data_IF_047212267687
#
_entry.id   IF_047212267687
#
_cell.length_a   1.000
_cell.length_b   1.000
_cell.length_c   1.000
_cell.angle_alpha   90.00
_cell.angle_beta   90.00
_cell.angle_gamma   90.00
#
_symmetry.space_group_name_H-M   'P 1'
#
loop_
_entity.id
_entity.type
_entity.pdbx_description
1 polymer ?
#
# COMPACT_ATOMS: atom_id res chain seq x y z
N UNK A 1 9.04 -21.37 -3.84
CA UNK A 1 10.12 -21.10 -3.33
C UNK A 1 11.44 -19.68 -3.75
N UNK A 2 10.69 -20.32 -4.99
CA UNK A 2 11.42 -19.10 -6.06
C UNK A 2 10.74 -18.07 -6.06
N UNK A 3 9.54 -17.54 -5.36
CA UNK A 3 8.86 -16.22 -5.91
C UNK A 3 9.52 -15.43 -5.24
N UNK A 4 10.06 -13.99 -5.93
CA UNK A 4 9.99 -12.83 -4.91
C UNK A 4 9.18 -12.26 -5.00
N UNK A 5 8.82 -11.49 -3.53
CA UNK A 5 7.84 -10.52 -3.07
C UNK A 5 8.42 -9.10 -2.55
N UNK A 6 7.32 -8.16 -2.01
CA UNK A 6 7.57 -7.04 -1.82
C UNK A 6 6.86 -6.49 -0.58
N UNK A 7 7.61 -5.83 0.48
CA UNK A 7 6.69 -5.40 1.65
C UNK A 7 5.54 -4.87 1.18
N UNK A 8 5.22 -4.26 -0.10
CA UNK A 8 4.08 -3.77 -0.65
C UNK A 8 3.19 -5.08 -0.88
N UNK A 9 2.07 -4.86 -0.06
CA UNK A 9 0.47 -5.86 -0.50
C UNK A 9 0.04 -5.71 -2.04
N UNK A 10 -0.09 -4.62 -2.49
CA UNK A 10 -0.78 -4.44 -3.77
C UNK A 10 0.67 -4.96 -4.80
N UNK A 11 2.05 -4.68 -4.81
CA UNK A 11 2.46 -5.51 -5.84
C UNK A 11 2.56 -7.09 -5.59
N UNK A 12 2.43 -7.65 -4.31
CA UNK A 12 2.23 -8.84 -4.32
C UNK A 12 0.84 -9.74 -4.85
N UNK A 13 -0.17 -8.72 -4.36
CA UNK A 13 -1.32 -9.03 -5.18
C UNK A 13 -1.31 -9.15 -6.64
N UNK A 14 -0.64 -8.08 -7.34
CA UNK A 14 -0.48 -7.77 -8.45
C UNK A 14 0.62 -8.57 -9.38
N UNK A 15 1.23 -9.52 -8.49
CA UNK A 15 1.76 -10.65 -9.36
C UNK A 15 1.32 -12.25 -8.74
N UNK A 16 0.61 -12.05 -7.88
CA UNK A 16 -0.47 -13.52 -6.99
C UNK A 16 -1.25 -13.48 -8.44
N UNK A 17 -2.17 -12.51 -8.45
CA UNK A 17 -3.30 -12.70 -9.83
C UNK A 17 -2.82 -12.06 -11.14
N UNK A 18 -1.35 -12.23 -11.27
CA UNK A 18 -0.48 -12.57 -12.69
C UNK A 18 -1.00 -11.31 -13.93
N UNK A 19 -1.08 -10.13 -13.00
CA UNK A 19 -0.97 -8.83 -13.12
C UNK A 19 0.51 -8.15 -13.69
N UNK A 20 1.38 -9.03 -12.45
CA UNK A 20 2.87 -9.38 -12.62
C UNK A 20 3.04 -10.33 -13.18
N UNK A 21 4.68 -10.35 -13.29
CA UNK A 21 5.44 -11.90 -13.09
C UNK A 21 4.81 -12.67 -12.50
N UNK A 22 4.38 -13.73 -11.92
CA UNK A 22 3.77 -14.67 -10.88
C UNK A 22 5.35 -14.51 -10.24
N UNK A 23 6.36 -15.18 -10.17
CA UNK A 23 7.46 -15.63 -9.69
C UNK A 23 8.04 -14.24 -9.08
N UNK A 24 7.73 -12.75 -9.81
CA UNK A 24 8.05 -11.64 -8.79
C UNK A 24 9.28 -10.65 -9.80
N UNK A 25 9.60 -11.33 -10.94
CA UNK A 25 11.13 -11.03 -11.09
C UNK A 25 11.10 -9.96 -12.65
N UNK A 26 12.38 -9.37 -12.92
CA UNK A 26 12.30 -8.61 -14.07
C UNK A 26 11.21 -7.65 -14.31
N UNK A 27 10.93 -7.32 -13.30
CA UNK A 27 9.77 -5.57 -13.41
C UNK A 27 10.33 -5.08 -13.99
N UNK A 28 9.93 -4.15 -15.38
CA UNK A 28 10.24 -3.24 -16.22
C UNK A 28 8.93 -2.17 -15.99
N UNK A 29 9.74 -0.73 -15.79
CA UNK A 29 8.93 0.15 -15.58
C UNK A 29 7.33 -0.15 -16.44
N UNK A 30 7.97 -0.59 -18.04
CA UNK A 30 6.36 -1.09 -18.70
C UNK A 30 5.91 -1.88 -18.08
N UNK A 31 5.96 -2.81 -17.49
CA UNK A 31 5.30 -4.15 -17.03
C UNK A 31 4.65 -3.36 -15.76
N UNK A 32 5.49 -2.51 -14.48
CA UNK A 32 4.50 -1.69 -13.86
C UNK A 32 3.80 -1.02 -13.71
N UNK A 33 3.85 -0.08 -14.68
CA UNK A 33 2.81 0.66 -14.84
C UNK A 33 1.32 0.38 -15.96
N UNK A 34 1.98 -1.07 -16.96
CA UNK A 34 1.01 -1.65 -17.34
C UNK A 34 -0.23 -3.10 -16.10
N UNK A 35 0.22 -3.50 -15.17
CA UNK A 35 0.17 -4.11 -14.12
C UNK A 35 -0.74 -3.24 -12.86
N UNK A 36 -0.43 -1.86 -13.15
CA UNK A 36 -1.43 -0.98 -11.78
C UNK A 36 -2.72 -0.48 -12.61
N UNK A 37 -2.17 -0.29 -14.15
CA UNK A 37 -4.11 0.09 -14.70
C UNK A 37 -4.35 -1.69 -14.97
N UNK A 38 -3.86 -2.38 -15.03
CA UNK A 38 -4.95 -3.31 -15.64
C UNK A 38 -5.68 -4.06 -14.41
N UNK A 39 -4.69 -4.24 -13.17
CA UNK A 39 -5.17 -4.83 -11.79
C UNK A 39 -5.87 -3.65 -11.05
N UNK A 40 -5.77 -2.46 -11.03
CA UNK A 40 -6.13 -1.62 -10.54
C UNK A 40 -6.58 -0.07 -10.46
N UNK A 41 -6.97 -0.68 -12.38
CA UNK A 41 -7.60 0.77 -12.72
C UNK A 41 -7.00 2.43 -12.55
N UNK A 42 -5.79 1.83 -12.57
CA UNK A 42 -5.19 3.85 -12.37
C UNK A 42 -5.12 3.94 -13.55
N UNK A 43 -4.84 5.03 -14.21
CA UNK A 43 -5.01 5.90 -15.33
C UNK A 43 -3.56 5.49 -15.64
N UNK A 44 -3.18 5.35 -16.86
CA UNK A 44 -1.85 5.11 -16.82
C UNK A 44 -1.06 6.45 -16.72
N UNK A 45 -1.34 7.47 -17.20
CA UNK A 45 -0.41 8.28 -17.19
C UNK A 45 -0.11 8.31 -14.96
N UNK A 46 -0.77 8.22 -14.41
CA UNK A 46 -0.67 8.36 -12.92
C UNK A 46 -0.03 6.60 -12.47
N UNK A 47 -0.38 5.48 -13.18
CA UNK A 47 0.67 4.45 -13.40
C UNK A 47 2.07 4.39 -13.82
N UNK A 48 2.30 4.96 -14.55
CA UNK A 48 3.56 5.64 -15.29
C UNK A 48 4.26 6.24 -14.84
N UNK A 49 3.85 7.73 -13.71
CA UNK A 49 4.54 8.24 -12.80
C UNK A 49 4.46 7.09 -11.14
N UNK A 50 4.14 6.20 -10.89
CA UNK A 50 4.62 5.47 -9.95
C UNK A 50 5.81 4.90 -10.19
N UNK A 51 5.64 4.03 -11.86
CA UNK A 51 6.33 3.16 -12.29
C UNK A 51 8.02 3.59 -12.19
N UNK A 52 7.94 5.12 -12.49
CA UNK A 52 9.03 6.39 -13.02
C UNK A 52 9.69 5.98 -11.24
N UNK A 53 8.48 6.68 -10.19
CA UNK A 53 8.82 6.93 -8.60
C UNK A 53 9.72 5.47 -8.45
N UNK A 54 9.26 4.57 -8.41
CA UNK A 54 9.55 3.02 -8.19
C UNK A 54 11.21 3.27 -8.26
N UNK A 55 11.73 3.36 -9.35
CA UNK A 55 12.91 2.49 -10.36
C UNK A 55 13.67 4.47 -9.72
N UNK A 56 13.62 5.71 -9.81
CA UNK A 56 14.20 6.78 -8.82
C UNK A 56 14.36 5.82 -7.47
N UNK A 57 13.17 5.51 -6.44
CA UNK A 57 13.56 5.55 -5.06
C UNK A 57 14.48 4.47 -4.90
N UNK A 58 14.60 3.37 -5.67
CA UNK A 58 15.37 1.92 -5.73
C UNK A 58 16.89 2.60 -6.10
N UNK A 59 17.14 4.08 -6.40
CA UNK A 59 18.57 4.47 -6.68
C UNK A 59 19.67 3.34 -7.36
N UNK A 60 19.20 2.66 -8.49
CA UNK A 60 19.90 2.18 -9.51
C UNK A 60 19.95 2.38 -10.63
N UNK A 61 20.71 3.31 -11.06
CA UNK A 61 20.83 4.05 -12.19
C UNK A 61 21.41 2.75 -13.20
N UNK A 62 20.86 2.98 -14.37
CA UNK A 62 21.00 1.82 -15.64
C UNK A 62 20.01 0.59 -15.45
N UNK A 63 19.64 0.33 -14.10
CA UNK A 63 18.73 -0.50 -14.27
C UNK A 63 17.75 -0.53 -15.22
N UNK A 64 16.98 -1.83 -15.60
CA UNK A 64 16.28 -2.44 -16.64
C UNK A 64 14.83 -2.72 -15.97
N UNK A 65 15.43 -3.02 -15.17
CA UNK A 65 14.08 -4.02 -14.36
C UNK A 65 14.91 -4.56 -12.91
N UNK A 66 13.39 -4.60 -11.81
CA UNK A 66 13.89 -4.86 -10.60
C UNK A 66 13.29 -6.07 -10.58
N UNK A 67 13.21 -7.05 -9.20
CA UNK A 67 12.69 -7.84 -8.91
C UNK A 67 11.82 -7.69 -7.07
N UNK A 68 10.86 -7.95 -7.04
CA UNK A 68 10.22 -7.34 -6.15
C UNK A 68 10.60 -7.37 -4.66
N UNK A 69 11.92 -8.33 -4.05
CA UNK A 69 12.53 -8.45 -3.33
C UNK A 69 13.51 -7.30 -3.02
N UNK A 70 13.65 -6.64 -4.08
CA UNK A 70 14.65 -5.18 -4.45
C UNK A 70 13.57 -3.76 -3.45
N UNK A 71 12.37 -4.28 -3.13
CA UNK A 71 11.84 -2.89 -2.64
C UNK A 71 11.85 -3.30 -1.15
N UNK A 72 12.56 -4.65 -0.58
CA UNK A 72 13.16 -4.39 0.83
C UNK A 72 14.18 -3.44 1.39
N UNK A 73 14.91 -3.16 0.60
CA UNK A 73 15.87 -2.25 1.04
C UNK A 73 15.27 -0.73 1.61
N UNK A 74 15.85 -0.74 3.00
CA UNK A 74 14.97 0.20 4.19
C UNK A 74 15.79 1.39 3.77
N UNK A 75 15.13 2.96 3.90
CA UNK A 75 15.13 3.91 3.42
C UNK A 75 14.56 4.47 2.64
N UNK A 76 13.91 3.78 1.80
CA UNK A 76 13.98 3.81 0.22
C UNK A 76 12.35 3.98 -0.04
N UNK A 77 11.57 3.06 -0.76
CA UNK A 77 10.31 2.75 -0.67
C UNK A 77 9.92 1.88 0.60
N UNK A 78 10.59 0.70 1.35
CA UNK A 78 10.39 0.15 2.47
C UNK A 78 10.71 1.24 3.48
N UNK A 79 9.70 0.89 5.10
CA UNK A 79 9.88 2.32 5.67
C UNK A 79 9.52 1.83 6.92
N UNK A 80 9.87 2.67 8.44
CA UNK A 80 9.16 2.16 9.91
C UNK A 80 8.40 2.75 9.67
N UNK A 81 7.46 1.94 11.04
CA UNK A 81 5.37 2.59 10.95
C UNK A 81 4.72 2.01 9.86
N UNK A 82 5.13 0.91 9.46
CA UNK A 82 4.59 -0.14 8.13
C UNK A 82 2.79 -0.30 8.81
N UNK A 83 2.26 -0.65 8.32
CA UNK A 83 0.55 -1.11 8.80
C UNK A 83 1.06 -2.59 9.40
N UNK A 84 1.66 -3.66 8.64
CA UNK A 84 1.31 -4.76 8.74
C UNK A 84 2.80 -5.39 8.49
N UNK A 85 3.63 -4.49 8.79
CA UNK A 85 5.60 -5.47 8.99
C UNK A 85 5.94 -4.37 10.07
N UNK A 86 7.14 -4.96 10.77
CA UNK A 86 7.67 -5.12 11.87
C UNK A 86 8.40 -3.90 10.75
N UNK A 87 9.55 -2.98 12.28
CA UNK A 87 10.32 -1.48 11.54
C UNK A 87 11.82 -2.84 11.51
N UNK A 88 12.50 -1.83 10.42
CA UNK A 88 13.62 -2.02 10.22
C UNK A 88 14.52 -2.73 11.48
N UNK A 89 14.92 -3.82 11.49
CA UNK A 89 16.10 -4.20 12.58
C UNK A 89 17.01 -3.48 12.49
N UNK A 90 17.58 -2.84 13.84
CA UNK A 90 18.90 -1.72 13.82
C UNK A 90 19.92 -2.80 13.18
N UNK A 91 20.74 -1.83 12.35
CA UNK A 91 21.66 -2.10 11.41
C UNK A 91 21.40 -2.68 10.53
N UNK A 92 20.18 -3.13 10.34
CA UNK A 92 19.80 -3.88 8.61
C UNK A 92 19.57 -2.69 7.82
N UNK A 93 20.17 -3.70 6.69
CA UNK A 93 19.80 -2.83 5.27
C UNK A 93 18.28 -3.02 4.43
N UNK A 94 17.73 -3.93 5.00
CA UNK A 94 16.61 -4.34 4.51
C UNK A 94 15.75 -4.43 5.74
N UNK A 95 14.23 -4.14 5.46
CA UNK A 95 12.90 -4.48 6.41
C UNK A 95 12.25 -5.26 6.47
N UNK A 96 11.57 -5.95 7.61
CA UNK A 96 11.16 -7.00 7.72
C UNK A 96 10.27 -7.77 6.79
N UNK A 97 10.20 -9.05 6.55
CA UNK A 97 9.70 -9.63 5.24
C UNK A 97 8.21 -10.00 5.46
N UNK A 98 8.17 -10.29 6.80
CA UNK A 98 6.75 -11.18 7.12
C UNK A 98 6.02 -9.99 7.70
N UNK A 99 4.59 -10.83 7.23
CA UNK A 99 3.57 -9.65 8.09
C UNK A 99 3.20 -9.84 9.77
N UNK A 100 3.47 -8.68 10.27
CA UNK A 100 3.17 -8.98 11.43
C UNK A 100 1.83 -8.96 11.67
N UNK A 101 0.89 -10.03 12.26
CA UNK A 101 -0.26 -10.58 12.10
C UNK A 101 -0.89 -9.39 13.37
N UNK A 102 -0.25 -9.42 14.40
CA UNK A 102 -1.16 -8.54 15.51
C UNK A 102 -1.07 -6.68 15.15
N UNK A 103 0.17 -6.86 14.67
CA UNK A 103 -0.08 -4.94 13.97
C UNK A 103 -1.50 -4.76 13.26
N UNK A 104 -1.46 -5.66 12.20
CA UNK A 104 -3.07 -5.94 11.08
C UNK A 104 -4.08 -5.67 11.96
N UNK A 105 -4.07 -6.75 13.21
CA UNK A 105 -5.34 -7.11 13.90
C UNK A 105 -5.67 -5.80 14.80
N UNK A 106 -4.58 -4.95 15.03
CA UNK A 106 -4.57 -3.98 16.08
C UNK A 106 -5.14 -2.74 15.05
N UNK A 107 -4.78 -3.04 14.00
CA UNK A 107 -5.98 -1.55 12.77
C UNK A 107 -7.15 -2.12 12.25
N UNK A 108 -7.50 -3.55 12.00
CA UNK A 108 -8.65 -3.99 11.65
C UNK A 108 -9.79 -3.64 12.79
N UNK A 109 -9.04 -4.22 14.07
CA UNK A 109 -9.84 -3.98 15.42
C UNK A 109 -10.25 -2.26 16.12
N UNK A 110 -9.97 -1.06 14.62
CA UNK A 110 -10.91 -0.07 14.88
C UNK A 110 -11.85 0.07 13.99
N UNK A 111 -12.02 -0.82 13.32
CA UNK A 111 -12.92 -0.54 12.23
C UNK A 111 -14.39 -0.66 13.43
N UNK A 112 -15.52 -0.24 12.48
CA UNK A 112 -16.39 0.33 13.44
C UNK A 112 -18.13 0.12 12.69
N UNK A 113 -19.30 -0.26 12.64
CA UNK A 113 -20.23 0.00 11.77
C UNK A 113 -20.48 1.56 11.69
N UNK A 114 -20.91 1.73 10.52
CA UNK A 114 -21.03 3.37 10.09
C UNK A 114 -22.47 3.73 9.39
N UNK A 115 -22.94 4.65 9.34
CA UNK A 115 -24.90 5.06 9.15
C UNK A 115 -24.46 4.53 7.30
N UNK A 116 -23.44 4.18 6.60
CA UNK A 116 -23.27 3.90 5.59
C UNK A 116 -23.14 1.98 5.06
N UNK A 117 -22.62 1.89 6.36
CA UNK A 117 -22.21 0.73 6.23
C UNK A 117 -22.99 -1.25 6.16
N UNK A 118 -24.21 -0.83 6.77
CA UNK A 118 -25.47 -1.63 6.34
C UNK A 118 -25.25 -2.22 7.67
N UNK A 119 -24.53 -2.07 8.82
CA UNK A 119 -24.11 -3.00 10.10
C UNK A 119 -22.72 -3.42 10.01
N UNK A 120 -21.96 -3.57 8.88
CA UNK A 120 -20.86 -4.14 8.13
C UNK A 120 -19.72 -3.18 9.44
N UNK A 121 -18.76 -3.85 9.38
CA UNK A 121 -17.37 -2.88 9.95
C UNK A 121 -16.55 -1.90 8.73
N UNK A 122 -16.58 -0.89 9.27
CA UNK A 122 -15.67 -0.04 8.30
C UNK A 122 -14.81 0.76 8.76
N UNK A 123 -13.97 0.95 8.15
CA UNK A 123 -12.42 1.97 8.62
C UNK A 123 -12.47 3.16 7.46
N UNK A 124 -12.67 4.14 8.39
CA UNK A 124 -12.68 6.18 8.03
C UNK A 124 -11.63 6.36 8.29
N UNK A 125 -11.66 7.60 7.74
CA UNK A 125 -10.20 8.82 7.77
C UNK A 125 -9.71 8.56 9.14
N UNK A 126 -10.50 8.69 10.17
CA UNK A 126 -10.57 9.18 11.60
C UNK A 126 -9.62 8.14 12.27
N UNK A 127 -10.00 6.53 12.09
CA UNK A 127 -9.40 5.40 12.33
C UNK A 127 -8.23 4.88 11.98
N UNK A 128 -8.21 5.36 10.49
CA UNK A 128 -7.15 5.55 9.49
C UNK A 128 -5.83 6.25 10.55
N UNK A 129 -6.27 7.81 10.70
CA UNK A 129 -5.58 8.94 11.04
C UNK A 129 -4.95 8.53 12.68
N UNK A 130 -6.06 8.34 13.49
CA UNK A 130 -5.60 7.49 14.57
C UNK A 130 -4.43 6.69 14.95
N UNK A 131 -4.33 5.99 13.78
CA UNK A 131 -3.62 4.41 13.82
C UNK A 131 -2.29 5.33 13.16
N UNK A 132 -2.27 5.81 12.72
CA UNK A 132 -0.98 6.73 11.67
C UNK A 132 -0.48 7.45 12.63
N UNK A 133 -1.05 7.69 14.19
CA UNK A 133 -0.33 8.95 15.08
C UNK A 133 0.34 7.88 15.72
N UNK A 134 -0.65 6.32 15.90
CA UNK A 134 -0.21 5.51 16.95
C UNK A 134 1.62 4.54 16.23
N UNK A 135 1.05 4.46 15.13
CA UNK A 135 2.50 3.56 14.46
C UNK A 135 3.91 5.07 14.27
N UNK A 136 3.65 6.02 14.01
CA UNK A 136 4.57 7.08 14.16
C UNK A 136 5.22 7.58 15.81
N UNK A 137 4.60 7.46 16.63
CA UNK A 137 4.68 7.33 17.94
C UNK A 137 5.88 6.09 18.81
N UNK A 138 5.54 4.98 18.00
CA UNK A 138 6.08 3.98 18.74
C UNK A 138 7.51 3.70 17.69
N UNK A 139 8.17 4.44 16.40
CA UNK A 139 9.38 4.63 15.87
C UNK A 139 10.48 5.13 16.18
N UNK A 140 11.24 5.41 15.69
CA UNK A 140 12.17 6.98 15.45
C UNK A 140 11.87 7.70 14.55
N UNK A 141 12.08 9.02 14.70
CA UNK A 141 11.28 9.96 14.24
C UNK A 141 11.43 10.24 12.41
N UNK A 142 10.62 9.99 11.94
CA UNK A 142 10.86 10.25 10.12
C UNK A 142 10.69 11.15 9.61
N UNK A 143 11.43 10.64 8.59
CA UNK A 143 11.54 12.16 7.66
C UNK A 143 9.80 12.98 7.04
N UNK A 144 9.60 14.20 7.16
CA UNK A 144 8.32 14.24 6.04
C UNK A 144 7.87 13.93 5.05
N UNK A 145 9.11 13.28 4.19
CA UNK A 145 8.68 12.44 3.46
C UNK A 145 8.47 11.11 3.18
N UNK A 146 8.86 10.54 4.60
CA UNK A 146 7.97 9.11 4.78
C UNK A 146 6.87 9.18 5.30
N UNK A 147 6.49 10.18 6.46
CA UNK A 147 5.34 10.25 6.10
C UNK A 147 4.36 10.82 5.38
N UNK A 148 4.86 11.16 4.74
CA UNK A 148 3.55 11.57 3.30
C UNK A 148 3.82 10.27 2.51
N UNK A 149 4.78 9.61 2.54
CA UNK A 149 4.46 8.34 1.83
C UNK A 149 3.54 7.30 2.18
N UNK A 150 3.82 6.82 3.99
CA UNK A 150 2.61 5.75 4.50
C UNK A 150 1.38 6.60 4.55
N UNK A 151 1.18 7.96 4.28
CA UNK A 151 -0.17 8.35 3.98
C UNK A 151 -1.07 8.08 2.90
N UNK A 152 -0.39 8.32 1.86
CA UNK A 152 -0.36 7.36 0.36
C UNK A 152 -0.64 6.43 0.06
N UNK A 153 0.08 5.62 0.90
CA UNK A 153 -0.46 4.00 1.26
C UNK A 153 -1.93 3.52 1.56
N UNK A 154 -2.29 4.24 2.51
CA UNK A 154 -3.34 3.99 3.41
C UNK A 154 -4.66 4.54 2.22
N UNK A 155 -4.30 5.99 1.37
CA UNK A 155 -4.80 6.61 0.63
C UNK A 155 -5.04 5.94 -0.35
N UNK A 156 -4.33 5.14 -1.05
CA UNK A 156 -4.28 4.32 -2.16
C UNK A 156 -5.54 2.77 -1.84
N UNK A 157 -5.39 2.22 -0.84
CA UNK A 157 -6.40 1.05 -0.46
C UNK A 157 -7.60 2.25 -0.67
N UNK A 158 -7.77 3.32 0.65
CA UNK A 158 -8.96 4.10 0.91
C UNK A 158 -9.56 4.18 -1.09
N UNK A 159 -8.69 4.44 -2.21
CA UNK A 159 -8.92 4.85 -3.46
C UNK A 159 -9.66 3.75 -4.25
N UNK A 160 -8.79 2.26 -3.99
CA UNK A 160 -9.17 1.54 -4.68
C UNK A 160 -10.29 0.68 -4.04
N UNK A 161 -11.06 0.50 -2.89
CA UNK A 161 -12.25 -0.02 -2.18
C UNK A 161 -12.69 0.82 -1.16
N UNK A 162 -12.46 1.91 -1.58
CA UNK A 162 -13.57 2.59 -0.16
C UNK A 162 -14.95 2.96 -1.08
N UNK A 163 -15.60 3.04 -0.35
CA UNK A 163 -17.21 3.57 -0.88
C UNK A 163 -17.59 4.89 -0.60
N UNK A 164 -18.98 5.81 -1.00
CA UNK A 164 -19.28 6.69 -0.14
C UNK A 164 -18.00 8.06 -0.75
N UNK A 165 -18.68 9.02 -0.48
CA UNK A 165 -17.89 10.10 -0.59
C UNK A 165 -16.45 10.44 0.68
N UNK A 166 -16.25 9.75 1.00
CA UNK A 166 -15.36 9.66 2.16
C UNK A 166 -14.12 8.80 2.25
N UNK A 167 -14.60 7.75 1.73
CA UNK A 167 -13.88 6.56 0.93
C UNK A 167 -13.21 5.61 2.18
N UNK A 168 -14.95 5.17 2.94
CA UNK A 168 -14.51 4.30 3.94
C UNK A 168 -14.32 2.77 3.39
N UNK A 169 -13.33 2.05 3.86
CA UNK A 169 -13.09 0.97 3.65
C UNK A 169 -13.70 0.11 4.30
N UNK A 170 -14.30 -1.25 3.84
CA UNK A 170 -14.59 -2.44 4.71
C UNK A 170 -13.21 -3.19 5.45
N UNK A 171 -13.50 -3.25 6.51
CA UNK A 171 -12.29 -4.25 7.30
C UNK A 171 -12.28 -5.40 6.73
N UNK A 172 -13.00 -5.96 5.91
CA UNK A 172 -12.50 -7.58 5.58
C UNK A 172 -11.68 -7.37 3.93
N UNK A 173 -12.12 -5.97 2.95
CA UNK A 173 -10.98 -5.63 1.76
C UNK A 173 -10.32 -5.66 2.16
N UNK A 174 -9.60 -4.89 3.73
CA UNK A 174 -8.40 -4.59 3.93
C UNK A 174 -7.42 -6.05 4.39
N UNK A 175 -8.22 -6.48 5.15
CA UNK A 175 -7.70 -7.78 5.39
C UNK A 175 -7.40 -8.85 4.44
N UNK A 176 -7.89 -8.62 3.68
CA UNK A 176 -7.94 -9.45 2.43
C UNK A 176 -6.81 -9.15 1.90
N UNK A 177 -6.35 -8.00 1.53
CA UNK A 177 -5.16 -7.13 0.61
C UNK A 177 -4.18 -7.72 1.75
N UNK A 178 -4.05 -7.65 2.58
CA UNK A 178 -2.80 -7.32 3.42
C UNK A 178 -2.86 -8.56 4.02
N UNK A 179 -3.19 -9.21 4.28
CA UNK A 179 -3.39 -10.70 5.02
C UNK A 179 -2.94 -11.84 4.14
N UNK A 180 -3.72 -11.51 2.99
CA UNK A 180 -4.21 -12.86 1.93
C UNK A 180 -3.24 -12.31 0.53
N UNK A 181 -3.00 -10.69 0.31
CA UNK A 181 -2.27 -10.25 -0.51
C UNK A 181 -3.31 -10.67 -2.01
N UNK A 182 -4.85 -10.83 -2.25
CA UNK A 182 -5.80 -10.89 -3.05
C UNK A 182 -6.36 -10.20 -3.22
N UNK A 183 -6.82 -9.43 -4.34
CA UNK A 183 -8.14 -8.98 -4.13
C UNK A 183 -9.21 -9.67 -3.93
N UNK A 184 -10.53 -9.04 -3.59
CA UNK A 184 -11.96 -9.35 -3.28
C UNK A 184 -12.46 -10.23 -4.32
N UNK A 185 -13.05 -11.18 -3.89
CA UNK A 185 -14.03 -11.74 -4.67
C UNK A 185 -14.83 -11.07 -5.70
N UNK A 186 -14.79 -11.41 -7.05
CA UNK A 186 -15.09 -10.50 -8.16
C UNK A 186 -14.92 -9.00 -8.41
N UNK A 187 -13.81 -8.54 -7.47
CA UNK A 187 -13.66 -6.96 -7.36
C UNK A 187 -12.93 -6.91 -9.01
N UNK A 188 -13.73 -5.31 -9.11
CA UNK A 188 -12.87 -4.82 -10.44
C UNK A 188 -13.06 -3.03 -10.15
N UNK A 189 -12.08 -2.70 -10.60
CA UNK A 189 -11.94 -0.97 -10.59
C UNK A 189 -12.83 -0.15 -9.87
N UNK A 190 -13.72 0.07 -9.25
CA UNK A 190 -14.98 1.07 -9.60
C UNK A 190 -15.33 2.41 -10.00
N UNK A 191 -13.88 3.29 -10.46
CA UNK A 191 -13.00 4.28 -10.33
C UNK A 191 -12.37 4.39 -11.36
N UNK A 192 -11.52 5.42 -12.12
CA UNK A 192 -10.31 5.06 -12.67
C UNK A 192 -9.63 6.47 -11.77
N UNK A 193 -8.50 5.83 -10.88
CA UNK A 193 -7.48 6.48 -10.01
C UNK A 193 -6.80 7.42 -10.97
N UNK A 194 -6.60 8.59 -10.86
CA UNK A 194 -6.02 9.34 -11.21
C UNK A 194 -4.86 10.14 -9.99
N UNK A 195 -3.64 10.52 -10.06
CA UNK A 195 -2.92 11.08 -9.42
C UNK A 195 -3.22 12.15 -8.41
N UNK A 196 -3.79 13.13 -8.56
CA UNK A 196 -4.86 14.04 -7.60
C UNK A 196 -5.48 13.23 -6.53
N UNK A 197 -6.11 11.97 -6.86
CA UNK A 197 -6.78 11.53 -6.27
C UNK A 197 -6.65 11.23 -5.10
N UNK A 198 -5.60 10.04 -5.11
CA UNK A 198 -4.74 9.62 -3.78
C UNK A 198 -3.74 10.99 -3.13
N UNK A 199 -3.43 11.95 -3.63
CA UNK A 199 -2.75 13.25 -2.88
C UNK A 199 -3.79 13.64 -2.20
N UNK A 200 -5.13 13.70 -2.38
CA UNK A 200 -5.83 14.99 -1.78
C UNK A 200 -5.99 13.67 -0.81
N UNK A 201 -6.75 12.43 -0.72
CA UNK A 201 -7.39 11.63 -0.04
C UNK A 201 -6.05 11.85 1.17
N UNK A 202 -4.72 11.61 0.79
CA UNK A 202 -3.60 11.80 1.84
C UNK A 202 -3.60 13.03 2.80
N UNK A 203 -4.18 13.92 1.98
CA UNK A 203 -4.46 15.23 2.84
C UNK A 203 -5.03 15.36 3.76
N UNK A 204 -6.58 14.52 3.38
CA UNK A 204 -7.41 14.10 4.09
C UNK A 204 -6.90 13.49 5.58
N UNK A 205 -6.28 12.36 5.13
CA UNK A 205 -5.74 11.71 6.33
C UNK A 205 -4.85 12.71 7.44
N UNK A 206 -3.49 13.40 6.62
CA UNK A 206 -3.21 14.54 7.30
C UNK A 206 -3.60 15.41 8.66
N UNK A 207 -4.88 16.03 7.71
CA UNK A 207 -5.48 16.97 8.33
C UNK A 207 -6.73 16.51 9.41
N UNK A 208 -6.59 15.33 9.75
CA UNK A 208 -7.40 14.40 11.02
C UNK A 208 -6.14 13.94 11.81
N UNK A 209 -4.53 13.92 11.69
CA UNK A 209 -3.71 13.63 12.29
C UNK A 209 -4.18 14.47 13.01
#
# INVERSE_FOLDING_TARGET
PDASRSPCPALNTLANHGYLPRDGHAITLKKLADSLTKGFGLSYGFALYMAVGTFLLLRRPGWRSFDLADTYRHGFIEHNASLSRDDCPYQSELGSREINPERVQEFLDKAAPTSTSNGRHMLTINEIASHRIELERRCAPLSSQTKQQARIEFAMVMELFGEGEDREVMKEDVETLIKEERLPDEWKPKRKMGHWNAIAQSQKIRDAM
#
